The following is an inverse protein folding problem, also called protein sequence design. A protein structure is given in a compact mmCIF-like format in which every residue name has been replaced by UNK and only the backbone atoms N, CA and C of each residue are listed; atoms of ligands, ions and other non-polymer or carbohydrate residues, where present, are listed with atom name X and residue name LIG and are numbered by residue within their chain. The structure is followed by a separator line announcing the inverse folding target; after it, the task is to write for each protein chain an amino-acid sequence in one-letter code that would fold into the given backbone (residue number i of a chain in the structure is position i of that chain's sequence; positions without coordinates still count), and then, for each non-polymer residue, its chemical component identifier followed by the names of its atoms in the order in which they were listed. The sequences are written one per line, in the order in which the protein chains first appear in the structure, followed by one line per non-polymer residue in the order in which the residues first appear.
data_IF_134848600451
#
_entry.id   IF_134848600451
#
_cell.length_a   1.000
_cell.length_b   1.000
_cell.length_c   1.000
_cell.angle_alpha   90.00
_cell.angle_beta   90.00
_cell.angle_gamma   90.00
#
_symmetry.space_group_name_H-M   'P 1'
#
loop_
_entity.id
_entity.type
_entity.pdbx_description
1 polymer ?
#
# COMPACT_ATOMS: atom_id res chain seq x y z
N UNK A 1 -41.99 -9.41 -37.81
CA UNK A 1 -40.84 -9.31 -36.25
C UNK A 1 -41.72 -8.46 -35.45
N UNK A 2 -42.40 -9.21 -34.35
CA UNK A 2 -42.91 -8.30 -33.58
C UNK A 2 -42.45 -7.21 -32.35
N UNK A 3 -42.53 -6.33 -32.41
CA UNK A 3 -41.96 -5.07 -31.13
C UNK A 3 -41.57 -5.84 -29.99
N UNK A 4 -42.53 -6.77 -29.61
CA UNK A 4 -42.20 -7.34 -28.12
C UNK A 4 -40.89 -8.00 -28.23
N UNK A 5 -40.29 -8.36 -28.92
CA UNK A 5 -38.75 -9.08 -29.38
C UNK A 5 -37.73 -8.13 -29.15
N UNK A 6 -38.13 -6.84 -30.09
CA UNK A 6 -36.90 -5.25 -29.55
C UNK A 6 -36.72 -5.51 -28.33
N UNK A 7 -38.00 -4.95 -27.47
CA UNK A 7 -37.99 -5.08 -26.21
C UNK A 7 -36.96 -6.24 -25.17
N UNK A 8 -37.48 -7.10 -25.41
CA UNK A 8 -37.05 -8.57 -24.68
C UNK A 8 -35.03 -8.35 -24.57
N UNK A 9 -34.45 -8.06 -26.00
CA UNK A 9 -33.42 -7.52 -26.67
C UNK A 9 -32.23 -6.75 -25.91
N UNK A 10 -32.85 -5.45 -25.79
CA UNK A 10 -32.26 -4.27 -25.33
C UNK A 10 -32.71 -4.19 -23.95
N UNK A 11 -33.11 -5.22 -22.95
CA UNK A 11 -33.49 -5.46 -21.69
C UNK A 11 -32.59 -6.36 -21.44
N UNK A 12 -32.14 -7.66 -21.79
CA UNK A 12 -31.06 -8.56 -21.85
C UNK A 12 -29.69 -7.82 -22.48
N UNK A 13 -29.48 -6.84 -23.00
CA UNK A 13 -28.01 -6.42 -23.44
C UNK A 13 -27.74 -5.34 -21.91
N UNK A 14 -28.91 -4.63 -21.16
CA UNK A 14 -28.84 -3.82 -20.09
C UNK A 14 -28.10 -4.87 -18.99
N UNK A 15 -28.30 -5.88 -18.30
CA UNK A 15 -27.67 -6.59 -17.25
C UNK A 15 -26.53 -6.79 -17.48
N UNK A 16 -25.27 -6.92 -18.58
CA UNK A 16 -24.13 -7.63 -18.62
C UNK A 16 -23.26 -6.01 -18.43
N UNK A 17 -23.63 -4.97 -17.72
CA UNK A 17 -23.06 -3.51 -18.00
C UNK A 17 -22.86 -3.38 -16.08
N UNK A 18 -22.90 -4.60 -14.92
CA UNK A 18 -22.60 -4.60 -14.05
C UNK A 18 -22.10 -5.32 -13.52
N UNK A 19 -20.36 -5.88 -13.28
CA UNK A 19 -19.77 -5.77 -12.28
C UNK A 19 -18.20 -5.45 -12.45
N UNK A 20 -18.05 -4.55 -13.46
CA UNK A 20 -16.78 -4.45 -13.06
C UNK A 20 -16.78 -3.94 -12.01
N UNK A 21 -16.06 -4.70 -10.64
CA UNK A 21 -15.72 -4.67 -9.41
C UNK A 21 -14.66 -3.97 -9.79
N UNK A 22 -15.05 -2.07 -9.70
CA UNK A 22 -13.50 -1.25 -9.41
C UNK A 22 -13.50 -1.49 -7.88
N UNK A 23 -12.37 -2.95 -8.37
CA UNK A 23 -11.38 -2.40 -7.21
C UNK A 23 -10.64 -1.12 -7.03
N UNK A 24 -11.28 -0.29 -6.69
CA UNK A 24 -10.42 1.04 -6.20
C UNK A 24 -9.71 0.43 -5.19
N UNK A 25 -8.53 0.55 -5.92
CA UNK A 25 -7.23 0.42 -5.71
C UNK A 25 -7.17 1.76 -4.66
N UNK A 26 -6.85 1.20 -3.12
CA UNK A 26 -6.50 2.06 -2.23
C UNK A 26 -5.34 2.76 -2.49
N UNK A 27 -5.18 4.03 -3.04
CA UNK A 27 -4.02 4.88 -3.07
C UNK A 27 -3.27 5.31 -2.01
N UNK A 28 -2.81 4.73 -1.21
CA UNK A 28 -1.99 4.52 -0.08
C UNK A 28 -0.80 5.63 -0.32
N UNK A 29 -0.50 6.61 -1.49
CA UNK A 29 0.07 6.99 -2.21
C UNK A 29 -0.42 8.50 -1.92
N UNK A 30 -1.74 8.91 -1.80
CA UNK A 30 -2.27 9.62 -2.00
C UNK A 30 -1.19 11.42 -1.21
N UNK A 31 0.18 10.46 -0.06
CA UNK A 31 0.49 11.34 0.32
C UNK A 31 1.90 10.81 -0.08
N UNK A 32 2.81 11.36 -1.18
CA UNK A 32 3.42 10.40 -1.90
C UNK A 32 4.81 10.91 -1.12
N UNK A 33 6.21 10.07 -1.32
CA UNK A 33 7.45 10.29 -1.18
C UNK A 33 7.84 11.44 -1.51
N UNK A 34 8.43 12.09 -0.63
CA UNK A 34 9.28 13.36 -0.82
C UNK A 34 8.23 14.30 -0.05
N UNK A 35 7.09 14.36 -0.25
CA UNK A 35 6.01 15.33 0.11
C UNK A 35 6.56 16.17 1.87
N UNK A 36 5.76 16.34 2.64
CA UNK A 36 6.29 17.87 3.58
C UNK A 36 5.21 16.94 4.51
N UNK A 37 5.87 16.96 5.80
CA UNK A 37 4.56 16.62 6.98
C UNK A 37 3.88 17.89 7.35
N UNK A 38 4.12 19.01 6.82
CA UNK A 38 2.58 19.91 7.23
C UNK A 38 1.94 19.47 5.95
N UNK A 39 2.07 18.93 4.50
CA UNK A 39 1.13 18.26 3.52
C UNK A 39 0.33 17.39 4.13
N UNK A 40 1.14 16.16 4.96
CA UNK A 40 0.66 15.03 5.41
C UNK A 40 -0.76 15.43 6.71
N UNK A 41 0.12 16.36 7.38
CA UNK A 41 -0.52 16.53 8.49
C UNK A 41 -2.43 17.28 8.02
N UNK A 42 -2.18 18.26 7.56
CA UNK A 42 -3.43 18.63 6.23
C UNK A 42 -4.12 17.36 5.74
N UNK A 43 -3.68 16.30 5.49
CA UNK A 43 -4.52 15.16 4.44
C UNK A 43 -4.97 14.66 5.45
N UNK A 44 -4.33 13.71 6.58
CA UNK A 44 -4.59 12.71 7.65
C UNK A 44 -4.30 13.49 8.81
N UNK A 45 -5.89 13.43 9.57
CA UNK A 45 -6.39 14.39 10.85
C UNK A 45 -6.02 12.75 12.36
N UNK A 46 -4.48 12.81 12.20
CA UNK A 46 -4.04 11.36 13.15
C UNK A 46 -3.54 11.64 14.04
N UNK A 47 -3.42 10.09 14.86
CA UNK A 47 -2.66 10.64 16.24
C UNK A 47 -1.04 10.48 15.71
N UNK A 48 -0.50 11.31 16.31
CA UNK A 48 0.73 11.46 15.69
C UNK A 48 1.59 10.44 17.39
N UNK A 49 2.73 9.75 17.33
CA UNK A 49 3.92 9.25 17.76
C UNK A 49 5.32 9.76 17.12
N UNK A 50 5.16 11.06 17.99
CA UNK A 50 6.50 11.51 17.88
C UNK A 50 7.59 10.47 18.70
N UNK A 51 8.78 10.48 17.49
CA UNK A 51 9.70 9.78 18.12
C UNK A 51 10.90 10.68 18.11
N UNK A 52 11.48 11.96 17.67
CA UNK A 52 12.56 12.92 17.65
C UNK A 52 12.33 14.06 17.32
N UNK A 53 13.25 14.69 17.08
CA UNK A 53 12.79 16.42 16.03
C UNK A 53 13.13 16.51 14.53
N UNK A 54 13.61 15.02 14.68
CA UNK A 54 14.25 14.87 12.96
C UNK A 54 13.75 13.59 12.48
N UNK A 55 13.18 12.15 13.12
CA UNK A 55 12.49 11.27 13.14
C UNK A 55 11.16 11.58 13.06
N UNK A 56 9.90 11.79 12.26
CA UNK A 56 8.95 11.66 12.77
C UNK A 56 7.95 10.57 12.07
N UNK A 57 7.23 9.52 13.06
CA UNK A 57 6.51 8.35 12.32
C UNK A 57 5.21 8.62 12.93
N UNK A 58 4.40 7.49 11.62
CA UNK A 58 2.73 8.17 12.41
C UNK A 58 1.95 6.96 11.74
N UNK A 59 1.53 6.07 12.24
CA UNK A 59 0.38 5.13 12.49
C UNK A 59 -0.61 5.92 12.34
N UNK A 60 -1.11 5.24 10.88
CA UNK A 60 -2.74 5.24 10.74
C UNK A 60 -3.33 4.27 10.01
N UNK A 61 -4.62 3.54 10.88
CA UNK A 61 -5.42 2.51 10.32
C UNK A 61 -5.82 2.58 8.67
N UNK A 62 -5.73 1.84 8.29
CA UNK A 62 -5.83 2.01 6.57
C UNK A 62 -7.00 1.90 5.98
N UNK A 63 -8.21 1.81 6.98
CA UNK A 63 -9.54 1.92 6.84
C UNK A 63 -10.08 3.55 6.50
N UNK A 64 -8.92 4.18 7.31
CA UNK A 64 -9.36 5.81 7.16
C UNK A 64 -8.29 6.25 5.97
N UNK A 65 -7.57 5.49 5.47
CA UNK A 65 -7.09 6.26 4.53
C UNK A 65 -7.46 5.77 2.88
N UNK A 66 -8.10 4.39 3.47
CA UNK A 66 -8.99 3.44 2.21
C UNK A 66 -10.21 2.56 2.87
N UNK A 67 -10.68 3.56 2.33
CA UNK A 67 -12.75 3.48 3.08
C UNK A 67 -12.77 2.33 2.68
N UNK A 68 -13.28 1.56 3.72
CA UNK A 68 -13.62 0.10 3.89
C UNK A 68 -13.11 -1.19 3.27
N UNK A 69 -12.10 -0.92 2.79
CA UNK A 69 -10.94 -1.97 2.38
C UNK A 69 -9.82 -2.44 3.08
N UNK A 70 -9.42 -2.77 4.22
CA UNK A 70 -8.53 -3.25 5.19
C UNK A 70 -8.96 -2.82 6.70
N UNK A 71 -9.83 -3.33 7.00
CA UNK A 71 -10.07 -3.37 8.45
C UNK A 71 -9.27 -3.38 9.60
N UNK A 72 -7.83 -4.24 8.77
CA UNK A 72 -6.75 -4.77 10.15
C UNK A 72 -5.72 -4.27 10.29
N UNK A 73 -5.49 -3.42 8.64
CA UNK A 73 -4.53 -2.60 8.23
C UNK A 73 -3.55 -1.66 8.61
N UNK A 74 -2.76 -1.62 9.23
CA UNK A 74 -2.31 -0.38 9.83
C UNK A 74 -0.85 0.19 8.43
N UNK A 75 -0.85 1.52 8.35
CA UNK A 75 -0.43 2.26 7.45
C UNK A 75 0.51 3.50 8.25
N UNK A 76 2.36 2.70 8.39
CA UNK A 76 3.33 3.80 9.58
C UNK A 76 3.98 4.99 7.90
N UNK A 77 4.17 5.91 8.79
CA UNK A 77 4.62 6.85 7.36
C UNK A 77 5.92 7.59 8.16
N UNK A 78 6.77 7.37 7.72
CA UNK A 78 8.36 7.57 8.21
C UNK A 78 8.84 9.29 7.64
N UNK A 79 8.86 10.49 8.36
CA UNK A 79 9.48 11.25 8.29
C UNK A 79 11.06 11.73 8.35
N UNK A 80 11.90 11.80 7.62
CA UNK A 80 13.39 12.60 7.86
C UNK A 80 13.20 13.79 7.49
N UNK A 81 13.67 14.92 8.36
CA UNK A 81 13.61 16.48 8.04
C UNK A 81 12.56 17.02 7.53
N UNK A 82 11.25 16.53 8.14
CA UNK A 82 10.11 16.80 7.61
C UNK A 82 9.52 15.94 6.10
N UNK A 83 10.47 15.73 5.54
CA UNK A 83 10.13 14.78 3.80
C UNK A 83 9.45 13.65 4.43
N UNK A 84 8.33 12.78 3.40
CA UNK A 84 7.71 11.56 3.66
C UNK A 84 9.16 10.79 2.63
N UNK A 85 10.07 9.44 3.69
CA UNK A 85 10.81 8.93 2.53
C UNK A 85 10.39 7.36 2.91
N UNK A 86 9.33 6.83 3.95
CA UNK A 86 8.74 5.50 3.79
C UNK A 86 7.34 5.77 3.76
N UNK A 87 6.98 4.68 3.39
CA UNK A 87 5.48 4.50 3.97
C UNK A 87 5.33 2.53 4.08
N UNK A 88 5.35 2.15 5.02
CA UNK A 88 4.97 0.62 5.15
C UNK A 88 3.78 0.52 5.44
N UNK A 89 3.01 -0.57 4.78
CA UNK A 89 1.73 -1.27 5.41
C UNK A 89 1.31 -2.44 5.66
N UNK A 90 1.05 -2.55 7.28
CA UNK A 90 1.05 -4.27 7.37
C UNK A 90 -0.26 -4.48 7.42
N UNK A 91 -0.84 -5.47 6.93
CA UNK A 91 -1.91 -6.32 6.76
C UNK A 91 -1.71 -7.56 7.45
N UNK A 92 -2.24 -7.64 8.76
CA UNK A 92 -2.07 -8.90 9.51
C UNK A 92 -3.12 -10.08 9.24
N UNK A 93 -4.18 -9.85 8.41
CA UNK A 93 -5.00 -10.63 8.03
C UNK A 93 -5.41 -11.14 6.74
N UNK A 94 -4.66 -10.96 5.93
CA UNK A 94 -4.79 -10.54 4.58
C UNK A 94 -5.86 -11.19 3.86
N UNK A 95 -6.79 -10.78 3.42
CA UNK A 95 -7.72 -11.69 2.51
C UNK A 95 -7.99 -10.95 1.11
N UNK A 96 -6.51 -9.64 0.98
CA UNK A 96 -6.51 -9.16 -0.16
C UNK A 96 -5.12 -9.32 -0.50
N UNK A 97 -5.58 -9.09 -2.08
CA UNK A 97 -3.96 -9.71 -2.74
C UNK A 97 -3.20 -8.64 -3.42
N UNK A 98 -2.40 -7.90 -2.14
CA UNK A 98 -1.59 -7.06 -2.50
C UNK A 98 -0.61 -7.11 -4.12
N UNK A 99 -0.02 -7.87 -4.01
CA UNK A 99 0.61 -8.93 -5.60
C UNK A 99 -0.32 -7.99 -6.46
N UNK A 100 -1.52 -8.48 -6.74
CA UNK A 100 -2.09 -7.82 -8.17
C UNK A 100 -2.27 -6.76 -8.15
N UNK A 101 -2.47 -6.10 -7.09
CA UNK A 101 -2.63 -4.54 -6.97
C UNK A 101 -1.45 -4.01 -7.33
N UNK A 102 0.06 -4.55 -6.84
CA UNK A 102 1.22 -3.72 -6.90
C UNK A 102 1.80 -4.05 -8.55
N UNK A 103 1.10 -5.41 -9.15
CA UNK A 103 1.64 -5.17 -10.51
C UNK A 103 0.59 -4.41 -11.40
N UNK A 104 -0.93 -4.54 -11.09
CA UNK A 104 -1.23 -3.10 -11.74
C UNK A 104 -0.50 -1.86 -11.46
N UNK A 105 -0.50 -1.72 -10.68
CA UNK A 105 0.18 -0.14 -11.05
C UNK A 105 1.71 0.25 -11.00
N UNK A 106 2.92 -1.00 -10.87
CA UNK A 106 4.10 -0.75 -10.96
C UNK A 106 4.03 -1.80 -12.15
N UNK A 107 3.54 -2.44 -12.56
CA UNK A 107 4.14 -3.27 -13.54
C UNK A 107 4.90 -4.88 -12.84
N UNK A 108 5.17 -5.51 -13.36
CA UNK A 108 6.36 -7.04 -13.42
C UNK A 108 6.94 -6.46 -12.12
N UNK A 109 7.43 -7.46 -11.53
CA UNK A 109 8.61 -7.07 -10.22
C UNK A 109 9.83 -7.22 -10.58
N UNK A 110 11.07 -6.32 -10.94
CA UNK A 110 12.16 -6.04 -11.20
C UNK A 110 12.88 -7.10 -10.55
N UNK A 111 12.94 -7.85 -9.28
CA UNK A 111 13.11 -8.78 -8.94
C UNK A 111 11.92 -9.53 -7.59
N UNK A 112 11.62 -10.98 -7.63
CA UNK A 112 11.45 -11.80 -6.69
C UNK A 112 11.21 -13.28 -6.48
N UNK A 113 11.18 -14.18 -5.80
CA UNK A 113 10.40 -15.03 -5.30
C UNK A 113 9.10 -15.87 -5.06
N UNK A 114 8.29 -16.39 -5.62
CA UNK A 114 7.08 -17.08 -4.93
C UNK A 114 7.54 -17.78 -3.91
N UNK A 115 6.19 -17.97 -3.06
CA UNK A 115 6.47 -18.59 -1.77
C UNK A 115 5.95 -20.16 -2.44
N UNK A 116 7.20 -21.53 -1.91
CA UNK A 116 7.63 -22.33 -1.72
C UNK A 116 6.55 -23.45 -1.03
N UNK A 117 4.96 -23.03 -2.10
CA UNK A 117 3.89 -24.22 -1.82
C UNK A 117 2.86 -23.33 -0.65
N UNK A 118 2.21 -24.21 0.13
CA UNK A 118 1.06 -23.10 0.81
C UNK A 118 1.77 -22.07 2.15
N UNK A 119 2.25 -22.38 2.98
CA UNK A 119 2.96 -21.77 3.91
C UNK A 119 4.69 -21.34 3.40
N UNK A 120 5.10 -20.07 4.14
CA UNK A 120 6.47 -19.72 4.20
C UNK A 120 5.78 -17.61 3.23
N UNK A 121 7.26 -18.12 2.80
CA UNK A 121 7.66 -16.05 2.56
C UNK A 121 7.44 -15.84 1.12
N UNK A 122 6.69 -14.82 0.35
CA UNK A 122 7.39 -14.66 -0.94
C UNK A 122 7.07 -13.47 -0.80
N UNK A 123 8.36 -12.96 -1.78
CA UNK A 123 9.08 -11.91 -1.77
C UNK A 123 9.04 -11.07 -3.24
N UNK A 124 8.65 -10.17 -3.13
CA UNK A 124 8.83 -9.08 -4.72
C UNK A 124 9.39 -7.55 -4.55
N UNK A 125 10.06 -7.22 -5.22
CA UNK A 125 10.29 -5.99 -5.23
C UNK A 125 10.66 -5.24 -6.99
N UNK A 126 10.15 -3.61 -6.57
CA UNK A 126 10.02 -2.93 -8.33
C UNK A 126 10.99 -1.72 -7.44
N UNK A 127 11.36 -1.30 -8.49
CA UNK A 127 12.89 -0.08 -8.61
C UNK A 127 11.54 0.67 -9.74
N UNK A 128 10.88 1.90 -9.31
CA UNK A 128 10.24 3.13 -9.76
C UNK A 128 10.56 4.33 -9.33
N UNK A 129 11.03 5.53 -10.08
CA UNK A 129 10.78 6.46 -10.21
C UNK A 129 11.66 7.45 -8.89
N UNK A 130 13.01 6.59 -8.71
CA UNK A 130 13.70 7.36 -7.03
C UNK A 130 13.22 6.73 -6.30
N UNK A 131 12.55 5.15 -5.72
CA UNK A 131 12.15 4.23 -5.48
C UNK A 131 11.90 3.04 -5.22
N UNK A 132 12.09 2.40 -3.89
CA UNK A 132 12.06 0.44 -3.83
C UNK A 132 10.78 0.46 -3.46
N UNK A 133 10.10 -0.24 -3.72
CA UNK A 133 8.69 -1.24 -3.61
C UNK A 133 8.95 -2.37 -3.38
N UNK A 134 8.86 -2.29 -1.94
CA UNK A 134 9.22 -4.09 -1.47
C UNK A 134 7.47 -4.38 -0.80
N UNK A 135 7.30 -6.10 -1.58
CA UNK A 135 5.88 -6.40 -0.67
C UNK A 135 6.66 -7.68 -0.48
N UNK A 136 6.10 -8.26 1.34
CA UNK A 136 6.65 -9.40 1.47
C UNK A 136 5.13 -10.22 2.39
N UNK A 137 4.63 -11.50 1.46
CA UNK A 137 3.69 -12.24 2.03
C UNK A 137 4.14 -13.63 2.56
N UNK A 138 3.55 -13.50 3.56
CA UNK A 138 4.21 -14.71 4.76
C UNK A 138 2.93 -15.22 5.30
N UNK A 139 3.14 -16.57 5.04
CA UNK A 139 1.46 -16.95 5.39
C UNK A 139 2.15 -18.67 6.81
N UNK A 140 1.33 -18.96 7.53
CA UNK A 140 1.84 -19.87 8.41
C UNK A 140 0.60 -20.34 8.76
N UNK A 141 0.28 -21.53 9.21
CA UNK A 141 -0.96 -22.63 9.37
C UNK A 141 -2.19 -21.61 9.51
N UNK A 142 -1.91 -20.42 10.17
CA UNK A 142 -3.33 -19.96 11.07
C UNK A 142 -3.69 -18.41 9.85
N UNK A 143 -2.83 -17.63 9.49
CA UNK A 143 -2.56 -16.33 9.61
C UNK A 143 -1.54 -16.30 8.35
N UNK A 144 -2.02 -14.87 7.60
CA UNK A 144 -1.57 -14.37 6.25
C UNK A 144 -1.34 -13.12 6.96
N UNK A 145 0.28 -12.19 6.27
CA UNK A 145 0.24 -11.41 6.80
C UNK A 145 1.13 -11.07 5.38
N UNK A 146 0.68 -9.50 5.50
CA UNK A 146 1.50 -9.01 3.79
C UNK A 146 2.07 -7.82 4.50
N UNK A 147 3.01 -7.18 4.04
CA UNK A 147 3.74 -6.10 4.45
C UNK A 147 4.11 -5.51 2.76
N UNK A 148 3.88 -3.79 2.36
CA UNK A 148 3.96 -3.27 1.45
C UNK A 148 5.29 -2.41 2.23
N UNK A 149 6.24 -2.09 1.85
CA UNK A 149 7.09 -1.22 1.93
C UNK A 149 7.57 -0.62 0.62
N UNK A 150 7.44 1.11 0.45
CA UNK A 150 7.71 2.05 -0.32
C UNK A 150 8.73 2.63 0.64
N UNK A 151 9.70 3.35 -0.30
CA UNK A 151 11.24 3.77 0.20
C UNK A 151 12.13 4.78 -0.95
N UNK A 152 12.23 5.75 -0.54
CA UNK A 152 12.65 6.82 -0.95
C UNK A 152 14.47 6.32 -1.15
N UNK A 153 14.88 6.24 -2.40
CA UNK A 153 16.34 5.91 -2.86
C UNK A 153 17.74 6.56 -1.21
N UNK A 154 16.79 7.63 -1.19
CA UNK A 154 17.88 8.12 0.04
C UNK A 154 17.45 7.74 1.72
N UNK A 155 16.48 7.22 1.40
CA UNK A 155 15.88 6.64 3.19
C UNK A 155 16.86 5.88 3.90
N UNK A 156 17.68 5.23 3.20
CA UNK A 156 18.94 4.45 3.66
C UNK A 156 19.78 5.27 4.18
N UNK A 157 20.33 5.96 3.56
CA UNK A 157 21.69 6.59 3.89
C UNK A 157 21.60 8.21 4.93
N UNK A 158 19.91 8.81 4.79
CA UNK A 158 19.19 9.20 6.11
C UNK A 158 18.97 8.53 7.21
N UNK A 159 18.55 7.39 7.07
CA UNK A 159 17.87 6.77 8.49
C UNK A 159 19.32 6.25 9.35
N UNK A 160 20.40 5.85 8.75
CA UNK A 160 21.57 5.61 8.75
C UNK A 160 22.41 6.46 9.40
N UNK A 161 22.94 7.58 8.83
CA UNK A 161 23.10 9.16 9.27
C UNK A 161 22.44 9.60 10.90
N UNK A 162 21.07 9.47 10.74
CA UNK A 162 20.71 9.74 12.01
C UNK A 162 20.12 8.61 13.08
N UNK A 163 20.22 7.71 13.02
CA UNK A 163 20.57 6.69 13.94
C UNK A 163 21.69 6.43 14.55
N UNK A 164 22.86 7.27 14.13
CA UNK A 164 24.19 7.38 14.36
C UNK A 164 24.70 8.49 15.25
N UNK A 165 24.03 9.47 14.87
CA UNK A 165 23.64 10.53 15.84
C UNK A 165 23.49 10.77 17.39
N UNK A 166 22.34 10.06 17.78
CA UNK A 166 21.52 9.63 18.82
C UNK A 166 22.07 8.69 19.91
N UNK A 167 23.51 8.02 19.41
CA UNK A 167 24.35 7.61 20.19
C UNK A 167 25.40 8.59 20.53
N UNK A 168 25.97 9.19 19.92
CA UNK A 168 26.78 10.45 20.76
C UNK A 168 26.22 11.58 21.68
#
# INVERSE_FOLDING_TARGET
MSNHFKIILIALLGIFISSTSSFALCDFEKVSIGKTLKSFQETYIGTIKDRSDRLHSYDISLDKVCRDQFEQAIAQYSFINKKLHKIKITDFQSETDFLKSLKYYYGKPSNGYDRPGTSGIAYYHWDKNGRSIYLLDSVNSETRTQTIEIISDRYKELSERYMNYDNE
#
